data_IF_401060129651
#
_entry.id   IF_401060129651
#
_cell.length_a   1.000
_cell.length_b   1.000
_cell.length_c   1.000
_cell.angle_alpha   90.00
_cell.angle_beta   90.00
_cell.angle_gamma   90.00
#
_symmetry.space_group_name_H-M   'P 1'
#
loop_
_entity.id
_entity.type
_entity.pdbx_description
1 polymer ?
#
# COMPACT_ATOMS: atom_id res chain seq x y z
N UNK A 1 -19.09 16.56 15.29
CA UNK A 1 -17.78 16.68 14.18
C UNK A 1 -17.82 16.26 12.82
N UNK A 2 -17.39 17.07 12.35
CA UNK A 2 -18.03 16.65 10.63
C UNK A 2 -16.23 15.61 10.88
N UNK A 3 -16.96 14.09 10.26
CA UNK A 3 -16.45 12.90 9.86
C UNK A 3 -15.34 13.58 8.29
N UNK A 4 -14.18 13.17 8.70
CA UNK A 4 -12.92 13.79 7.48
C UNK A 4 -13.45 12.60 6.24
N UNK A 5 -13.72 13.78 5.61
CA UNK A 5 -14.16 12.82 3.69
C UNK A 5 -12.91 11.95 3.33
N UNK A 6 -11.59 11.78 4.07
CA UNK A 6 -10.92 11.25 3.35
C UNK A 6 -11.28 10.16 3.47
N UNK A 7 -11.93 9.68 5.03
CA UNK A 7 -11.61 8.48 5.02
C UNK A 7 -13.34 7.58 4.15
N UNK A 8 -14.52 8.50 3.89
CA UNK A 8 -15.11 8.02 2.87
C UNK A 8 -14.39 7.50 1.64
N UNK A 9 -13.97 8.47 1.24
CA UNK A 9 -13.46 8.43 0.05
C UNK A 9 -12.27 7.13 -0.03
N UNK A 10 -11.42 6.72 0.89
CA UNK A 10 -11.01 5.69 1.20
C UNK A 10 -11.80 4.61 1.20
N UNK A 11 -12.98 4.37 1.31
CA UNK A 11 -13.53 3.49 2.22
C UNK A 11 -14.38 2.55 0.36
N UNK A 12 -14.88 3.77 -0.17
CA UNK A 12 -15.52 3.92 -1.24
C UNK A 12 -14.19 2.97 -2.44
N UNK A 13 -12.60 3.83 -2.33
CA UNK A 13 -11.55 3.21 -3.22
C UNK A 13 -11.50 1.78 -3.03
N UNK A 14 -11.44 1.46 -1.45
CA UNK A 14 -11.44 -0.18 -1.00
C UNK A 14 -12.09 -0.82 -2.04
N UNK A 15 -13.49 -0.44 -0.85
CA UNK A 15 -14.89 -1.12 -2.04
C UNK A 15 -14.35 -1.53 -3.69
N UNK A 16 -14.03 -0.12 -4.48
CA UNK A 16 -13.85 -0.52 -6.30
C UNK A 16 -12.94 -1.37 -6.10
N UNK A 17 -11.98 -1.41 -5.74
CA UNK A 17 -10.72 -2.15 -5.56
C UNK A 17 -11.06 -3.70 -5.33
N UNK A 18 -11.85 -4.17 -4.30
CA UNK A 18 -12.51 -5.07 -3.66
C UNK A 18 -13.22 -5.82 -5.34
N UNK A 19 -13.83 -5.05 -6.08
CA UNK A 19 -14.64 -5.33 -7.26
C UNK A 19 -13.60 -5.36 -8.40
N UNK A 20 -12.46 -4.30 -8.50
CA UNK A 20 -11.84 -4.75 -9.86
C UNK A 20 -10.95 -6.13 -9.61
N UNK A 21 -10.46 -6.55 -8.60
CA UNK A 21 -9.79 -8.01 -8.41
C UNK A 21 -10.38 -8.84 -9.54
N UNK A 22 -11.65 -9.80 -9.13
CA UNK A 22 -12.43 -10.60 -9.53
C UNK A 22 -12.66 -10.08 -10.53
N UNK A 23 -12.52 -8.94 -11.48
CA UNK A 23 -12.97 -9.05 -12.85
C UNK A 23 -11.60 -9.22 -13.83
N UNK A 24 -9.86 -8.77 -13.24
CA UNK A 24 -9.26 -9.05 -13.45
C UNK A 24 -8.99 -10.49 -13.47
N UNK A 25 -9.39 -10.99 -12.56
CA UNK A 25 -9.07 -13.46 -12.93
C UNK A 25 -10.00 -13.12 -13.32
N UNK A 26 -11.16 -12.93 -13.87
CA UNK A 26 -12.40 -13.66 -14.51
C UNK A 26 -11.93 -13.16 -15.93
N UNK A 27 -11.30 -12.21 -16.29
CA UNK A 27 -10.72 -11.39 -17.91
C UNK A 27 -9.46 -12.13 -18.04
N UNK A 28 -8.37 -12.81 -17.24
CA UNK A 28 -7.48 -13.52 -17.38
C UNK A 28 -7.70 -14.97 -18.10
N UNK A 29 -8.90 -15.23 -16.80
CA UNK A 29 -9.26 -16.93 -17.35
C UNK A 29 -9.89 -16.73 -18.79
N UNK A 30 -10.63 -15.91 -18.89
CA UNK A 30 -11.57 -15.91 -20.26
C UNK A 30 -10.36 -15.97 -21.53
N UNK A 31 -9.24 -15.30 -21.32
CA UNK A 31 -8.31 -14.78 -22.58
C UNK A 31 -7.81 -16.01 -22.61
N UNK A 32 -7.58 -16.78 -21.38
CA UNK A 32 -6.76 -18.14 -21.66
C UNK A 32 -7.67 -18.96 -22.17
N UNK A 33 -8.71 -18.86 -22.15
CA UNK A 33 -9.50 -20.24 -22.70
C UNK A 33 -10.52 -19.50 -24.21
N UNK A 34 -9.83 -18.63 -24.47
CA UNK A 34 -10.69 -17.70 -25.60
C UNK A 34 -9.72 -17.83 -27.21
N UNK A 35 -10.28 -18.59 -28.05
CA UNK A 35 -9.70 -19.17 -29.32
C UNK A 35 -9.44 -17.88 -30.31
N UNK A 36 -10.31 -16.75 -29.72
CA UNK A 36 -9.92 -15.41 -30.82
C UNK A 36 -9.74 -14.38 -29.52
N UNK A 37 -9.01 -13.16 -29.79
CA UNK A 37 -9.12 -12.10 -29.49
C UNK A 37 -10.55 -11.34 -29.30
N UNK A 38 -11.74 -11.70 -30.20
CA UNK A 38 -12.26 -10.77 -30.03
C UNK A 38 -13.80 -11.58 -29.79
N UNK A 39 -13.42 -12.65 -28.79
CA UNK A 39 -14.72 -13.13 -28.39
C UNK A 39 -15.64 -12.39 -27.63
N UNK A 40 -16.94 -11.96 -27.65
CA UNK A 40 -17.48 -11.13 -27.50
C UNK A 40 -17.71 -11.00 -25.56
N UNK A 41 -17.57 -12.78 -24.62
CA UNK A 41 -17.71 -12.59 -23.53
C UNK A 41 -15.85 -11.48 -23.18
N UNK A 42 -15.09 -11.77 -23.69
CA UNK A 42 -13.83 -11.37 -23.64
C UNK A 42 -13.69 -9.69 -23.53
N UNK A 43 -14.48 -9.32 -24.92
CA UNK A 43 -14.60 -7.89 -24.84
C UNK A 43 -15.71 -7.07 -24.07
N UNK A 44 -16.44 -8.08 -23.52
CA UNK A 44 -17.60 -7.55 -22.38
C UNK A 44 -16.41 -7.39 -21.19
N UNK A 45 -16.11 -8.50 -20.76
CA UNK A 45 -14.98 -8.62 -19.55
C UNK A 45 -14.19 -7.52 -19.69
N UNK A 46 -13.56 -7.24 -20.45
CA UNK A 46 -12.48 -6.10 -20.95
C UNK A 46 -13.36 -4.56 -20.74
N UNK A 47 -14.33 -4.52 -20.92
CA UNK A 47 -14.51 -2.85 -21.08
C UNK A 47 -14.92 -2.77 -19.50
N UNK A 48 -15.77 -3.83 -18.80
CA UNK A 48 -16.24 -3.86 -17.67
C UNK A 48 -14.87 -3.30 -16.71
N UNK A 49 -14.04 -4.13 -16.83
CA UNK A 49 -12.74 -3.91 -16.33
C UNK A 49 -12.07 -2.57 -16.38
N UNK A 50 -12.12 -2.11 -18.05
CA UNK A 50 -11.42 -1.07 -18.11
C UNK A 50 -12.67 0.36 -17.75
N UNK A 51 -13.59 0.24 -17.35
CA UNK A 51 -14.44 1.32 -16.96
C UNK A 51 -14.22 1.23 -15.31
N UNK A 52 -14.19 0.26 -14.51
CA UNK A 52 -13.59 -0.03 -13.50
C UNK A 52 -12.81 0.19 -12.99
N UNK A 53 -11.35 0.43 -13.96
CA UNK A 53 -9.89 0.55 -13.52
C UNK A 53 -10.36 2.18 -13.83
N UNK A 54 -10.87 3.03 -14.99
CA UNK A 54 -10.78 4.33 -15.28
C UNK A 54 -11.54 5.22 -13.94
N UNK A 55 -12.63 4.22 -13.46
CA UNK A 55 -12.87 5.03 -12.53
C UNK A 55 -12.21 4.94 -10.86
N UNK A 56 -11.47 3.99 -10.88
CA UNK A 56 -10.77 3.88 -9.75
C UNK A 56 -9.31 4.50 -9.83
N UNK A 57 -9.02 4.62 -10.83
CA UNK A 57 -7.65 5.87 -11.09
C UNK A 57 -8.60 7.21 -10.81
N UNK A 58 -9.58 7.64 -11.61
CA UNK A 58 -10.32 9.17 -10.54
C UNK A 58 -10.43 9.31 -9.53
N UNK A 59 -10.91 8.60 -8.78
CA UNK A 59 -10.80 8.12 -7.20
C UNK A 59 -9.43 8.68 -6.38
N UNK A 60 -8.70 7.28 -6.91
CA UNK A 60 -7.11 7.20 -6.79
C UNK A 60 -6.30 9.10 -7.26
N UNK A 61 -6.33 9.68 -7.79
CA UNK A 61 -6.16 10.82 -8.50
C UNK A 61 -6.46 12.28 -7.89
N UNK A 62 -7.89 11.99 -7.21
CA UNK A 62 -8.58 13.27 -6.44
C UNK A 62 -7.82 12.66 -4.80
N UNK A 63 -8.01 11.87 -4.21
CA UNK A 63 -7.12 11.40 -3.30
C UNK A 63 -5.61 11.70 -3.22
N UNK A 64 -4.73 11.75 -4.36
CA UNK A 64 -3.80 11.79 -4.09
C UNK A 64 -3.64 13.65 -4.14
N UNK A 65 -4.44 14.26 -5.02
CA UNK A 65 -4.20 15.50 -4.76
C UNK A 65 -5.04 16.27 -3.30
N UNK A 66 -5.82 15.53 -2.42
CA UNK A 66 -6.06 15.58 -1.15
C UNK A 66 -4.92 15.56 -0.36
N UNK A 67 -4.01 14.65 -0.46
CA UNK A 67 -3.08 14.76 0.36
C UNK A 67 -2.06 15.31 0.01
N UNK A 68 -1.46 15.70 -1.50
CA UNK A 68 -0.76 17.09 -1.72
C UNK A 68 -0.96 18.16 -1.01
N UNK A 69 -2.29 18.57 -0.63
CA UNK A 69 -2.90 19.72 -0.33
C UNK A 69 -2.78 19.96 1.16
N UNK A 70 -2.78 18.97 1.72
CA UNK A 70 -2.04 18.77 3.53
C UNK A 70 -0.88 18.61 3.89
N UNK A 71 -0.28 18.13 2.84
CA UNK A 71 1.69 17.73 3.07
C UNK A 71 2.04 19.37 3.51
N UNK A 72 1.63 19.93 2.99
CA UNK A 72 2.49 22.03 3.16
C UNK A 72 1.99 21.91 4.86
N UNK A 73 0.85 22.13 5.48
CA UNK A 73 0.26 22.54 6.53
C UNK A 73 -0.69 21.52 7.23
N UNK A 74 -0.41 20.10 7.83
CA UNK A 74 -1.47 19.67 8.48
C UNK A 74 -2.26 19.98 9.38
N UNK A 75 -1.17 20.94 10.08
CA UNK A 75 -1.90 21.41 11.39
C UNK A 75 -3.10 22.22 10.85
N UNK A 76 -3.21 23.38 10.02
CA UNK A 76 -4.46 23.75 9.01
C UNK A 76 -5.99 23.02 9.31
N UNK A 77 -5.27 21.71 8.70
CA UNK A 77 -6.76 20.96 8.72
C UNK A 77 -6.88 19.96 9.85
N UNK A 78 -6.33 20.48 11.51
CA UNK A 78 -6.09 19.30 12.51
C UNK A 78 -5.68 18.09 12.58
N UNK A 79 -4.60 17.72 11.50
CA UNK A 79 -4.16 16.28 11.10
C UNK A 79 -2.92 16.33 11.89
N UNK A 80 -2.50 15.13 11.92
CA UNK A 80 -0.52 14.73 12.70
C UNK A 80 -0.17 14.42 11.51
N UNK A 81 1.29 14.61 11.97
CA UNK A 81 2.23 14.14 10.19
C UNK A 81 1.89 12.71 10.28
N UNK A 82 1.94 11.83 11.10
CA UNK A 82 1.66 10.71 10.93
C UNK A 82 0.04 10.17 10.36
N UNK A 83 -0.77 10.92 10.51
CA UNK A 83 -1.95 10.71 9.62
C UNK A 83 -1.53 10.99 8.17
N UNK A 84 -0.79 11.70 7.38
CA UNK A 84 -0.66 12.29 6.44
C UNK A 84 0.17 11.29 5.91
N UNK A 85 1.06 10.76 6.47
CA UNK A 85 1.98 9.47 6.11
C UNK A 85 1.33 8.22 6.27
N UNK A 86 0.24 7.87 7.07
CA UNK A 86 -0.77 6.58 6.51
C UNK A 86 -1.21 6.58 5.40
N UNK A 87 -1.92 8.55 5.00
CA UNK A 87 -2.55 8.25 3.59
C UNK A 87 -1.89 8.59 2.71
N UNK A 88 -0.44 8.90 2.56
CA UNK A 88 0.67 9.13 1.65
C UNK A 88 0.77 7.49 1.01
N UNK A 89 0.64 6.59 2.02
CA UNK A 89 1.34 5.12 2.20
C UNK A 89 0.27 4.45 1.59
N UNK A 90 -1.08 4.62 1.85
CA UNK A 90 -2.22 3.97 1.09
C UNK A 90 -2.22 4.17 -0.10
N UNK A 91 -1.99 5.75 -0.80
CA UNK A 91 -2.36 5.82 -2.10
C UNK A 91 -1.32 5.68 -2.76
N UNK A 92 -0.01 5.59 -2.28
CA UNK A 92 1.38 4.93 -2.58
C UNK A 92 0.96 3.20 -3.31
N UNK A 93 0.34 2.26 -1.95
CA UNK A 93 0.31 1.03 -2.30
C UNK A 93 -1.24 1.04 -3.39
N UNK A 94 -1.75 1.53 -3.26
CA UNK A 94 -3.37 1.15 -4.22
C UNK A 94 -2.96 1.24 -5.52
N UNK A 95 -1.74 2.73 -5.82
CA UNK A 95 -1.59 3.52 -7.34
C UNK A 95 -0.62 2.05 -7.59
N UNK A 96 0.41 1.47 -7.08
CA UNK A 96 0.81 0.23 -7.51
C UNK A 96 0.09 -0.83 -8.19
N UNK A 97 -1.49 -0.98 -7.14
CA UNK A 97 -1.85 -1.98 -7.38
C UNK A 97 -2.54 -1.71 -8.74
N UNK A 98 -3.26 -0.78 -8.83
CA UNK A 98 -3.78 -0.39 -9.97
C UNK A 98 -3.00 -0.46 -11.46
N UNK A 99 -1.74 0.19 -11.08
CA UNK A 99 -0.75 0.20 -12.77
C UNK A 99 -0.32 -1.28 -12.50
N UNK A 100 -0.29 -2.30 -11.77
CA UNK A 100 0.13 -3.49 -12.07
C UNK A 100 -0.94 -4.30 -12.48
N UNK A 101 -2.34 -3.72 -12.03
CA UNK A 101 -3.78 -4.41 -13.30
C UNK A 101 -3.59 -3.87 -14.60
N UNK A 102 -3.59 -2.47 -15.13
CA UNK A 102 -3.47 -1.88 -16.30
C UNK A 102 -1.87 -2.28 -16.69
N UNK A 103 -0.91 -2.91 -16.25
CA UNK A 103 -0.10 -3.31 -17.11
C UNK A 103 -0.19 -4.61 -17.46
N UNK A 104 -1.14 -5.37 -16.69
CA UNK A 104 -1.12 -7.00 -17.20
C UNK A 104 -2.76 -6.85 -18.07
N UNK A 105 -3.60 -5.91 -18.49
CA UNK A 105 -4.31 -5.80 -19.26
C UNK A 105 -3.28 -5.24 -20.74
N UNK A 106 -2.50 -3.98 -20.61
CA UNK A 106 -1.94 -4.18 -21.79
C UNK A 106 -1.17 -4.97 -22.55
N UNK A 107 -0.33 -5.85 -21.27
CA UNK A 107 0.82 -7.22 -21.99
C UNK A 107 -0.41 -7.94 -22.90
N UNK A 108 -1.49 -7.95 -22.55
CA UNK A 108 -1.76 -9.46 -22.80
C UNK A 108 -2.60 -8.97 -24.44
N UNK A 109 -2.91 -8.12 -25.02
CA UNK A 109 -3.15 -6.94 -25.71
C UNK A 109 -1.84 -7.14 -26.93
N UNK A 110 -0.91 -6.94 -26.42
CA UNK A 110 0.78 -7.41 -27.27
C UNK A 110 1.04 -8.17 -27.72
N UNK A 111 0.34 -9.19 -26.64
CA UNK A 111 0.77 -10.81 -26.97
C UNK A 111 -0.30 -11.22 -28.03
N UNK A 112 -1.56 -10.77 -28.12
CA UNK A 112 -2.29 -11.13 -29.27
C UNK A 112 -1.77 -10.58 -30.52
N UNK A 113 -1.66 -9.07 -30.58
CA UNK A 113 -0.92 -8.67 -31.74
C UNK A 113 0.41 -9.45 -32.16
N UNK A 114 1.38 -10.27 -31.51
CA UNK A 114 2.68 -10.60 -31.65
C UNK A 114 2.19 -12.29 -32.40
N UNK A 115 1.67 -12.61 -31.62
CA UNK A 115 0.51 -13.96 -32.66
C UNK A 115 0.07 -13.66 -34.22
N UNK A 116 -0.97 -12.27 -33.99
CA UNK A 116 -1.28 -12.41 -35.05
C UNK A 116 0.03 -12.11 -36.58
N UNK A 117 0.48 -11.35 -36.07
CA UNK A 117 2.20 -10.80 -36.99
C UNK A 117 3.19 -11.54 -36.75
N UNK A 118 3.52 -12.60 -36.09
CA UNK A 118 4.24 -13.76 -36.16
C UNK A 118 3.97 -15.03 -37.41
N UNK A 119 2.79 -15.20 -37.36
CA UNK A 119 2.92 -16.44 -37.70
C UNK A 119 1.27 -16.41 -39.32
N UNK A 120 1.73 -15.82 -40.47
CA UNK A 120 1.43 -17.07 -40.92
C UNK A 120 1.18 -18.31 -40.45
N UNK A 121 -0.14 -18.54 -40.20
CA UNK A 121 -0.61 -20.00 -40.32
C UNK A 121 -0.62 -20.37 -41.44
N UNK A 122 0.29 -21.50 -42.05
CA UNK A 122 0.84 -21.81 -43.35
C UNK A 122 -1.06 -22.77 -43.48
N UNK A 123 -1.34 -21.76 -44.53
CA UNK A 123 -2.97 -22.97 -45.54
C UNK A 123 -2.46 -24.42 -45.32
N UNK A 124 -3.43 -24.80 -44.48
CA UNK A 124 -3.44 -26.38 -44.22
C UNK A 124 -3.78 -27.12 -46.17
N UNK A 125 -3.86 -26.34 -46.74
CA UNK A 125 -3.69 -26.37 -48.24
C UNK A 125 -1.98 -26.45 -48.62
N UNK A 126 -1.16 -25.72 -47.92
CA UNK A 126 0.24 -25.96 -48.25
C UNK A 126 1.11 -26.92 -47.97
N UNK A 127 0.24 -27.90 -47.06
CA UNK A 127 0.78 -29.29 -47.12
C UNK A 127 0.06 -29.98 -48.39
N UNK A 128 -0.39 -29.91 -49.41
CA UNK A 128 -1.18 -31.09 -50.59
C UNK A 128 -0.02 -30.65 -51.42
N UNK A 129 0.75 -29.57 -52.08
CA UNK A 129 1.21 -29.40 -53.00
C UNK A 129 3.23 -29.42 -53.21
N UNK A 130 3.45 -30.83 -52.50
CA UNK A 130 5.06 -31.12 -53.01
C UNK A 130 4.66 -32.93 -52.64
N UNK A 131 4.10 -33.30 -54.19
CA UNK A 131 4.19 -34.46 -54.41
C UNK A 131 4.00 -34.53 -55.80
N UNK A 132 5.29 -33.74 -56.14
CA UNK A 132 5.52 -34.51 -57.82
C UNK A 132 6.02 -35.70 -57.87
N UNK A 133 5.58 -36.43 -58.55
CA UNK A 133 6.10 -37.23 -59.40
C UNK A 133 6.04 -38.73 -59.53
N UNK A 134 4.60 -38.47 -59.91
CA UNK A 134 4.55 -39.97 -61.03
C UNK A 134 3.16 -39.35 -61.69
N UNK A 135 3.21 -39.66 -63.01
CA UNK A 135 2.41 -39.21 -63.87
C UNK A 135 1.21 -40.52 -63.88
N UNK A 136 -0.26 -39.96 -63.33
CA UNK A 136 -1.45 -40.55 -63.74
C UNK A 136 -2.35 -39.51 -64.98
N UNK A 137 -2.20 -40.64 -66.22
CA UNK A 137 -2.86 -40.05 -67.46
C UNK A 137 -4.64 -39.69 -67.51
N UNK A 138 -5.10 -40.29 -66.08
CA UNK A 138 -6.37 -40.47 -66.17
C UNK A 138 -7.52 -39.35 -64.80
N UNK A 139 -6.70 -38.53 -64.80
CA UNK A 139 -7.94 -37.76 -63.70
C UNK A 139 -8.35 -36.45 -65.17
N UNK A 140 -9.33 -37.06 -65.62
CA UNK A 140 -10.31 -36.35 -66.43
C UNK A 140 -11.00 -35.24 -65.72
N UNK A 141 -10.95 -34.18 -66.82
CA UNK A 141 -12.24 -33.20 -66.93
C UNK A 141 -13.18 -33.05 -65.84
N UNK A 142 -13.11 -32.00 -65.08
CA UNK A 142 -14.08 -31.75 -63.87
C UNK A 142 -13.64 -30.33 -63.47
N UNK A 143 -14.57 -29.54 -64.54
CA UNK A 143 -14.16 -27.97 -63.95
C UNK A 143 -15.85 -27.55 -63.48
N UNK A 144 -16.05 -28.43 -62.27
CA UNK A 144 -16.93 -28.50 -61.46
C UNK A 144 -16.42 -28.13 -60.05
N UNK A 145 -15.90 -27.85 -59.42
CA UNK A 145 -15.54 -27.06 -57.57
C UNK A 145 -14.86 -25.70 -57.56
N UNK A 146 -14.57 -25.07 -58.59
CA UNK A 146 -14.13 -23.62 -58.73
C UNK A 146 -15.06 -22.51 -57.88
N UNK A 147 -16.63 -22.88 -57.74
CA UNK A 147 -17.11 -21.98 -56.57
C UNK A 147 -17.38 -22.10 -55.14
N UNK A 148 -16.98 -23.57 -54.98
CA UNK A 148 -16.99 -23.36 -53.35
C UNK A 148 -15.65 -23.03 -52.56
N UNK A 149 -14.41 -22.97 -53.06
CA UNK A 149 -13.43 -22.58 -52.82
C UNK A 149 -13.43 -20.87 -53.04
N UNK A 150 -13.86 -20.33 -53.96
CA UNK A 150 -14.32 -18.83 -53.72
C UNK A 150 -15.26 -18.31 -52.81
N UNK A 151 -16.26 -19.44 -52.31
CA UNK A 151 -17.37 -18.97 -51.34
C UNK A 151 -16.22 -19.24 -50.20
N UNK A 152 -16.03 -20.21 -49.95
CA UNK A 152 -15.20 -20.09 -48.81
C UNK A 152 -14.41 -19.13 -48.58
N UNK A 153 -13.37 -18.65 -49.28
CA UNK A 153 -12.42 -17.57 -49.28
C UNK A 153 -13.37 -16.21 -48.67
N UNK A 154 -14.30 -16.26 -49.70
CA UNK A 154 -15.06 -14.45 -49.01
C UNK A 154 -15.56 -15.02 -47.84
N UNK A 155 -16.43 -16.20 -47.68
CA UNK A 155 -16.55 -16.18 -45.75
C UNK A 155 -15.92 -16.08 -44.94
N UNK A 156 -14.49 -16.45 -45.54
CA UNK A 156 -13.21 -16.17 -44.40
C UNK A 156 -12.54 -14.88 -44.51
N UNK A 157 -12.60 -14.47 -45.75
CA UNK A 157 -12.55 -12.83 -45.93
C UNK A 157 -13.24 -11.92 -44.74
N UNK A 158 -14.74 -12.48 -45.18
CA UNK A 158 -15.99 -11.82 -44.41
C UNK A 158 -15.87 -11.72 -42.83
N UNK A 159 -15.48 -13.20 -42.53
CA UNK A 159 -15.19 -13.27 -41.25
C UNK A 159 -13.76 -12.99 -40.72
N UNK A 160 -12.89 -12.02 -41.51
CA UNK A 160 -11.63 -11.19 -41.31
C UNK A 160 -11.64 -9.89 -40.79
N UNK A 161 -12.86 -9.49 -42.18
CA UNK A 161 -13.14 -8.06 -41.55
C UNK A 161 -13.94 -7.71 -40.33
N UNK A 162 -15.19 -8.50 -40.01
CA UNK A 162 -15.58 -8.65 -38.55
C UNK A 162 -14.68 -8.72 -37.57
N UNK A 163 -13.54 -9.37 -37.52
CA UNK A 163 -12.70 -8.86 -36.43
C UNK A 163 -11.65 -7.91 -36.64
N UNK A 164 -11.61 -7.72 -37.63
CA UNK A 164 -10.36 -6.15 -37.42
C UNK A 164 -11.37 -4.55 -37.31
N UNK A 165 -12.70 -4.95 -37.75
CA UNK A 165 -13.94 -3.46 -37.33
C UNK A 165 -13.65 -3.87 -35.47
N UNK A 166 -13.42 -4.72 -34.89
CA UNK A 166 -13.67 -5.18 -33.73
C UNK A 166 -12.14 -4.22 -32.97
N UNK A 167 -11.46 -4.96 -34.02
CA UNK A 167 -10.13 -4.71 -33.45
C UNK A 167 -9.55 -2.81 -33.07
N UNK A 168 -10.37 -2.09 -33.90
CA UNK A 168 -9.78 -0.29 -34.24
C UNK A 168 -10.41 0.23 -32.83
N UNK A 169 -11.87 -0.24 -32.49
CA UNK A 169 -12.57 0.11 -31.12
C UNK A 169 -11.59 -0.04 -29.62
N UNK A 170 -10.51 -1.15 -29.95
CA UNK A 170 -9.46 -2.20 -28.97
C UNK A 170 -8.19 -0.70 -29.12
N UNK A 171 -8.27 0.02 -30.39
CA UNK A 171 -6.94 0.39 -29.98
C UNK A 171 -6.86 2.17 -30.09
N UNK A 172 -8.23 2.55 -30.15
CA UNK A 172 -8.48 3.91 -29.50
C UNK A 172 -8.48 3.86 -27.87
N UNK A 173 -9.19 2.54 -27.29
CA UNK A 173 -9.28 2.31 -25.89
C UNK A 173 -8.15 2.61 -24.99
N UNK A 174 -7.30 2.01 -26.14
CA UNK A 174 -5.74 1.37 -25.13
C UNK A 174 -4.79 2.65 -25.13
N UNK A 175 -5.41 3.54 -26.23
CA UNK A 175 -4.65 4.70 -26.36
C UNK A 175 -4.61 5.83 -25.09
N UNK A 176 -5.96 5.93 -24.46
CA UNK A 176 -6.06 6.62 -23.74
C UNK A 176 -5.50 6.19 -22.48
N UNK A 177 -5.67 4.98 -22.09
CA UNK A 177 -5.12 3.93 -20.87
C UNK A 177 -3.59 3.98 -21.02
N UNK A 178 -2.67 4.02 -22.13
CA UNK A 178 -1.37 4.74 -22.32
C UNK A 178 -0.87 6.06 -21.68
N UNK A 179 -1.96 6.46 -21.90
CA UNK A 179 -1.72 8.43 -21.46
C UNK A 179 -1.70 8.42 -19.94
N UNK A 180 -2.99 7.82 -19.59
CA UNK A 180 -3.53 7.79 -17.92
C UNK A 180 -2.45 7.05 -17.34
N UNK A 181 -1.46 5.87 -17.47
CA UNK A 181 -0.71 4.92 -16.59
C UNK A 181 0.58 5.63 -16.72
N UNK A 182 0.90 6.35 -17.80
CA UNK A 182 2.14 7.03 -18.05
C UNK A 182 2.16 8.49 -16.90
N UNK A 183 1.14 8.96 -16.40
CA UNK A 183 1.16 10.03 -16.09
C UNK A 183 1.55 9.45 -14.26
N UNK A 184 0.76 8.41 -14.13
CA UNK A 184 1.20 8.03 -12.83
C UNK A 184 2.40 7.16 -12.03
N UNK A 185 2.89 6.72 -13.18
CA UNK A 185 4.14 6.17 -12.94
C UNK A 185 5.63 6.88 -12.32
N UNK A 186 5.13 8.56 -13.48
CA UNK A 186 6.26 9.12 -13.03
C UNK A 186 6.13 9.89 -11.65
N UNK A 187 4.57 10.00 -11.45
CA UNK A 187 4.11 10.57 -9.71
C UNK A 187 4.51 9.79 -8.82
N UNK A 188 4.49 8.43 -8.91
CA UNK A 188 4.94 7.61 -7.80
C UNK A 188 6.44 7.63 -7.55
N UNK A 189 7.10 7.98 -8.85
CA UNK A 189 8.61 7.69 -8.99
C UNK A 189 9.29 8.68 -8.11
N UNK A 190 8.70 9.80 -8.34
CA UNK A 190 8.55 11.29 -7.25
C UNK A 190 8.25 11.12 -5.95
N UNK A 191 7.39 10.04 -5.65
CA UNK A 191 7.28 9.63 -4.16
C UNK A 191 7.73 8.59 -3.18
N UNK A 192 8.35 7.56 -4.22
CA UNK A 192 9.32 6.70 -3.76
C UNK A 192 10.47 7.09 -3.02
N UNK A 193 11.13 8.25 -2.99
CA UNK A 193 12.32 8.99 -2.43
C UNK A 193 12.04 9.49 -0.94
N UNK A 194 11.16 9.45 -0.56
CA UNK A 194 11.05 9.51 0.85
C UNK A 194 11.11 8.12 2.14
N UNK A 195 11.25 7.17 1.90
CA UNK A 195 10.38 6.31 2.54
C UNK A 195 12.25 6.06 3.79
N UNK A 196 13.16 6.62 3.25
CA UNK A 196 14.57 6.68 4.46
C UNK A 196 14.46 7.60 5.19
N UNK A 197 13.46 9.05 5.31
CA UNK A 197 13.55 9.89 6.39
C UNK A 197 12.41 9.09 7.57
N UNK A 198 12.01 8.48 7.22
CA UNK A 198 10.75 7.68 8.69
C UNK A 198 11.56 6.75 9.09
N UNK A 199 12.66 6.23 8.77
CA UNK A 199 13.00 4.96 9.53
C UNK A 199 14.15 5.92 10.14
N UNK A 200 14.72 6.78 9.96
CA UNK A 200 15.53 8.01 10.41
C UNK A 200 14.70 8.84 11.64
N UNK A 201 14.00 8.86 11.46
CA UNK A 201 12.94 9.55 12.19
C UNK A 201 12.86 8.42 13.70
N UNK A 202 12.11 7.47 13.27
CA UNK A 202 11.87 6.38 14.22
C UNK A 202 13.28 6.36 14.85
N UNK A 203 14.44 6.15 14.67
CA UNK A 203 15.58 5.74 15.27
C UNK A 203 16.00 6.70 15.97
N UNK A 204 16.17 8.10 15.48
CA UNK A 204 16.29 9.31 16.07
C UNK A 204 15.17 9.97 17.72
N UNK A 205 13.97 8.96 17.65
CA UNK A 205 13.16 9.06 18.71
C UNK A 205 13.32 8.17 19.76
N UNK A 206 14.09 6.77 19.10
CA UNK A 206 14.36 5.81 19.90
C UNK A 206 15.75 6.03 20.65
N UNK A 207 16.70 6.36 19.96
CA UNK A 207 17.88 7.00 20.58
C UNK A 207 17.44 8.07 21.73
N UNK A 208 16.51 9.02 21.44
CA UNK A 208 16.02 9.81 22.69
C UNK A 208 15.40 10.04 23.54
N UNK A 209 14.86 8.82 23.39
CA UNK A 209 14.00 7.87 24.48
C UNK A 209 15.06 7.21 25.04
N UNK A 210 15.52 6.67 24.83
CA UNK A 210 16.79 5.48 25.33
C UNK A 210 17.37 6.51 25.77
N UNK A 211 18.39 7.66 25.62
CA UNK A 211 18.64 8.81 26.58
C UNK A 211 17.83 8.92 27.77
N UNK A 212 16.95 8.72 27.62
CA UNK A 212 15.81 9.98 28.35
C UNK A 212 15.65 8.87 29.75
N UNK A 213 15.65 7.26 29.35
CA UNK A 213 15.25 6.36 29.93
C UNK A 213 16.76 6.53 31.06
N UNK A 214 17.86 5.89 30.37
CA UNK A 214 19.33 6.41 30.92
C UNK A 214 19.55 7.85 32.00
N UNK A 215 19.34 8.85 31.72
CA UNK A 215 18.67 9.75 32.27
C UNK A 215 18.19 9.95 34.15
N UNK A 216 17.04 9.54 33.63
CA UNK A 216 15.93 9.01 34.26
C UNK A 216 16.76 7.65 35.72
N UNK A 217 17.19 6.74 35.09
CA UNK A 217 18.32 5.80 36.36
C UNK A 217 19.09 6.47 36.66
N UNK A 218 19.72 7.42 35.96
CA UNK A 218 20.90 8.03 36.32
C UNK A 218 20.56 8.78 38.00
N UNK A 219 19.49 9.76 37.52
CA UNK A 219 18.90 10.44 38.61
C UNK A 219 18.35 9.60 39.78
N UNK A 220 17.82 8.75 39.79
CA UNK A 220 17.38 7.60 40.40
C UNK A 220 18.47 7.61 41.72
N UNK A 221 19.89 7.50 40.67
CA UNK A 221 20.47 6.17 41.39
C UNK A 221 21.50 7.17 41.99
N UNK A 222 21.05 9.07 41.80
CA UNK A 222 21.91 10.15 42.51
C UNK A 222 21.05 10.54 43.46
N UNK A 223 19.79 10.45 43.30
CA UNK A 223 18.97 10.33 44.51
C UNK A 223 18.89 9.58 45.57
N UNK A 224 19.40 7.83 45.37
CA UNK A 224 19.44 7.08 46.58
C UNK A 224 21.09 7.72 47.28
N UNK A 225 22.08 7.81 46.49
CA UNK A 225 23.44 8.18 47.59
C UNK A 225 22.96 9.59 48.01
N UNK A 226 22.26 10.83 47.46
CA UNK A 226 22.35 11.71 48.04
C UNK A 226 21.37 11.73 49.77
N UNK A 227 20.53 11.26 49.73
CA UNK A 227 19.58 10.57 50.90
C UNK A 227 20.47 10.13 52.28
N UNK A 228 21.73 9.20 51.80
CA UNK A 228 22.78 8.98 52.56
C UNK A 228 23.81 10.21 52.89
N UNK A 229 24.54 10.98 52.08
CA UNK A 229 25.41 11.64 52.11
C UNK A 229 24.72 12.96 53.28
N UNK A 230 23.83 13.73 52.93
CA UNK A 230 22.86 14.70 53.74
C UNK A 230 22.93 14.55 55.27
N UNK A 231 22.66 13.04 55.55
CA UNK A 231 22.23 12.75 57.14
C UNK A 231 23.17 12.51 57.59
N UNK A 232 24.43 12.39 57.06
CA UNK A 232 25.75 12.25 57.58
C UNK A 232 26.30 13.67 58.86
N UNK A 233 26.01 14.88 58.00
CA UNK A 233 27.15 15.60 58.12
C UNK A 233 25.95 16.60 59.49
N UNK A 234 24.93 16.44 59.99
CA UNK A 234 24.48 17.24 60.80
C UNK A 234 24.34 16.88 62.51
N UNK A 235 25.10 15.24 62.33
CA UNK A 235 24.97 14.64 63.58
C UNK A 235 26.55 15.08 64.28
N UNK A 236 27.24 15.97 63.81
CA UNK A 236 28.96 15.73 64.41
C UNK A 236 29.09 16.92 65.43
N UNK A 237 27.98 17.43 65.86
CA UNK A 237 28.85 18.76 66.77
C UNK A 237 28.43 18.49 68.19
N UNK A 238 27.58 17.63 68.85
CA UNK A 238 27.44 17.73 70.30
C UNK A 238 27.11 16.01 70.94
N UNK A 239 28.04 16.03 72.20
CA UNK A 239 27.92 14.88 72.93
C UNK A 239 29.29 13.70 71.95
N UNK A 240 30.39 14.37 72.92
CA UNK A 240 31.05 12.89 73.23
C UNK A 240 30.52 11.75 74.21
N UNK A 241 30.94 10.31 73.74
CA UNK A 241 30.65 9.13 74.81
C UNK A 241 29.58 8.35 74.48
N UNK A 242 29.24 7.44 73.48
CA UNK A 242 28.60 6.35 73.54
C UNK A 242 28.85 5.94 72.01
N UNK A 243 29.96 4.88 72.25
CA UNK A 243 30.46 3.97 70.95
C UNK A 243 29.31 2.65 71.67
N UNK A 244 27.92 2.58 70.85
CA UNK A 244 27.37 0.99 70.78
C UNK A 244 26.70 1.24 69.54
N UNK A 245 26.97 0.18 68.30
CA UNK A 245 26.67 -0.72 67.90
C UNK A 245 24.77 -0.87 68.44
N UNK A 246 23.78 -0.55 67.33
CA UNK A 246 23.06 -0.90 66.14
C UNK A 246 21.39 -0.03 65.62
N UNK A 247 21.39 -0.87 64.77
CA UNK A 247 20.41 -0.24 63.97
C UNK A 247 19.14 0.14 63.92
N UNK A 248 18.78 -0.90 65.30
CA UNK A 248 16.89 -1.00 65.89
C UNK A 248 16.45 0.42 66.48
N UNK A 249 16.99 1.38 66.85
CA UNK A 249 17.07 2.19 68.05
C UNK A 249 16.53 3.60 67.01
N UNK A 250 16.73 3.69 65.86
CA UNK A 250 16.06 4.90 65.21
C UNK A 250 14.90 5.21 64.86
N UNK A 251 14.26 4.03 64.84
CA UNK A 251 11.94 4.54 64.79
C UNK A 251 11.46 4.74 65.74
N UNK A 252 12.44 4.10 67.43
CA UNK A 252 11.74 4.34 68.95
C UNK A 252 12.22 5.94 69.34
N UNK A 253 12.70 6.18 68.67
CA UNK A 253 13.77 7.50 69.17
C UNK A 253 13.31 9.01 68.98
N UNK A 254 12.49 8.99 67.44
CA UNK A 254 11.32 9.77 66.53
C UNK A 254 10.41 9.81 67.75
N UNK A 255 9.46 8.57 68.25
CA UNK A 255 8.31 8.57 68.62
C UNK A 255 8.12 8.94 69.76
N UNK A 256 9.39 9.07 70.57
CA UNK A 256 9.42 9.59 71.68
C UNK A 256 9.42 10.67 71.99
N UNK A 257 10.47 11.82 70.95
CA UNK A 257 10.60 12.86 70.78
C UNK A 257 9.17 13.47 70.44
N UNK A 258 8.45 12.85 70.00
CA UNK A 258 7.15 13.46 69.59
C UNK A 258 5.99 13.26 70.21
N UNK A 259 5.90 12.09 70.95
CA UNK A 259 5.54 11.96 72.34
C UNK A 259 5.37 13.10 73.53
N UNK A 260 7.03 13.69 73.64
CA UNK A 260 7.10 14.38 74.75
C UNK A 260 6.75 16.01 74.30
N UNK A 261 7.04 16.31 73.25
CA UNK A 261 6.30 17.49 72.59
C UNK A 261 4.98 17.46 72.60
N UNK A 262 4.02 16.20 72.36
CA UNK A 262 2.74 16.52 72.63
C UNK A 262 2.18 17.01 74.42
N UNK A 263 3.45 15.87 74.81
CA UNK A 263 2.84 15.68 76.32
C UNK A 263 3.49 18.12 77.01
N UNK A 264 4.17 18.15 76.01
CA UNK A 264 4.55 19.50 76.36
C UNK A 264 3.36 20.24 75.97
N UNK A 265 2.72 20.55 75.24
CA UNK A 265 2.22 21.32 74.54
C UNK A 265 0.76 21.32 75.32
N UNK A 266 0.54 19.94 75.44
CA UNK A 266 -1.05 19.72 76.40
C UNK A 266 -0.79 20.42 78.02
N UNK A 267 0.28 20.28 78.53
CA UNK A 267 0.71 20.70 79.53
C UNK A 267 0.72 22.51 80.05
N UNK A 268 1.45 22.87 78.78
CA UNK A 268 1.11 24.26 78.53
C UNK A 268 -0.27 24.54 77.99
N UNK A 269 -1.21 23.94 77.49
CA UNK A 269 -2.51 24.05 77.12
C UNK A 269 -3.76 24.48 78.29
N UNK A 270 -3.10 23.16 79.29
CA UNK A 270 -3.76 22.89 80.68
C UNK A 270 -3.56 24.16 81.87
N UNK A 271 -2.01 24.86 81.46
CA UNK A 271 -1.57 25.93 82.33
C UNK A 271 -2.60 27.24 81.69
N UNK A 272 -2.82 27.41 80.59
CA UNK A 272 -3.51 28.80 80.04
C UNK A 272 -4.65 28.82 80.23
N UNK A 273 -5.73 27.72 80.48
CA UNK A 273 -6.53 27.53 80.45
C UNK A 273 -7.15 27.52 82.15
#
# INVERSE_FOLDING_TARGET
>A
MADDPFHSAQSDLESLLQQARPLLTSYLRIRSSASSATSPELVEARQELEGTLTDLTADLQDLVDSVKAVEGDPGRYGLSHAEVDRRRRLVGEVGREVEEMHSQLNTTIQTSDARKGGGGLAHPDSFGSAADEDGDPLAGQGDEDDGYGEWEQQRQMEMMHEQDEALDGVFQTVGNLRLQADTMGRELEEQAEMLEDTENIADRVGGKLANGIKKVRHVIEKNEGMFAGRCGTIGLISFKGFRLTNRTDRWSSCFIAVLIFVLILLLILVLVL
#
